data_IF_167950165977
#
_entry.id   IF_167950165977
#
_cell.length_a   1.000
_cell.length_b   1.000
_cell.length_c   1.000
_cell.angle_alpha   90.00
_cell.angle_beta   90.00
_cell.angle_gamma   90.00
#
_symmetry.space_group_name_H-M   'P 1'
#
loop_
_entity.id
_entity.type
_entity.pdbx_description
1 polymer ?
#
# COMPACT_ATOMS: atom_id res chain seq x y z
N UNK A 1 18.46 -16.98 -0.19
CA UNK A 1 17.00 -16.29 -1.20
C UNK A 1 17.29 -15.25 -1.33
N UNK A 2 17.62 -14.00 -2.24
CA UNK A 2 17.55 -12.86 -2.55
C UNK A 2 15.76 -12.48 -2.71
N UNK A 3 15.06 -11.71 -1.94
CA UNK A 3 14.05 -10.89 -2.81
C UNK A 3 14.10 -9.87 -3.09
N UNK A 4 13.70 -9.62 -3.96
CA UNK A 4 12.66 -8.51 -4.60
C UNK A 4 12.30 -7.74 -3.89
N UNK A 5 12.40 -6.33 -3.37
CA UNK A 5 12.19 -5.72 -2.46
C UNK A 5 11.69 -4.52 -3.24
N UNK A 6 10.21 -4.30 -2.71
CA UNK A 6 9.77 -2.38 -2.88
C UNK A 6 11.01 -1.30 -2.50
N UNK A 7 11.68 -0.74 -3.03
CA UNK A 7 12.24 0.43 -2.95
C UNK A 7 12.20 1.38 -3.86
N UNK A 8 12.02 2.47 -3.11
CA UNK A 8 11.83 3.76 -3.85
C UNK A 8 10.41 4.17 -3.59
N UNK A 9 9.85 5.60 -4.47
CA UNK A 9 8.89 5.97 -3.85
C UNK A 9 8.22 7.20 -5.61
N UNK A 10 6.80 7.09 -5.63
CA UNK A 10 6.83 7.61 -6.81
C UNK A 10 5.43 8.44 -6.91
N UNK A 11 4.76 9.09 -7.49
CA UNK A 11 3.55 10.05 -7.20
C UNK A 11 2.61 9.41 -8.59
N UNK A 12 1.79 9.12 -9.07
CA UNK A 12 0.42 9.03 -9.88
C UNK A 12 -0.78 9.76 -9.60
N UNK A 13 -0.95 9.82 -11.00
CA UNK A 13 -2.57 10.69 -11.37
C UNK A 13 -3.71 9.97 -11.26
N UNK A 14 -4.69 9.52 -10.38
CA UNK A 14 -5.59 8.72 -10.41
C UNK A 14 -7.01 9.12 -10.85
N UNK A 15 -7.20 8.34 -12.05
CA UNK A 15 -8.38 8.87 -12.88
C UNK A 15 -9.62 9.02 -12.08
N UNK A 16 -10.87 9.09 -12.83
CA UNK A 16 -12.33 9.09 -12.10
C UNK A 16 -12.79 7.92 -11.42
N UNK A 17 -12.28 6.63 -12.17
CA UNK A 17 -12.17 4.92 -12.03
C UNK A 17 -11.46 4.43 -11.17
N UNK A 18 -10.66 5.51 -10.33
CA UNK A 18 -9.70 4.78 -9.70
C UNK A 18 -8.49 4.14 -9.94
N UNK A 19 -8.14 4.27 -11.47
CA UNK A 19 -7.22 3.75 -12.18
C UNK A 19 -5.91 4.59 -12.15
N UNK A 20 -4.63 4.06 -11.95
CA UNK A 20 -3.16 4.53 -11.84
C UNK A 20 -2.16 4.00 -12.64
N UNK A 21 -1.45 4.60 -13.05
CA UNK A 21 -0.25 4.25 -13.85
C UNK A 21 0.85 3.88 -12.79
N UNK A 22 1.27 2.52 -12.47
CA UNK A 22 2.26 2.26 -11.16
C UNK A 22 3.38 2.65 -11.56
N UNK A 23 4.09 3.69 -10.76
CA UNK A 23 5.14 3.73 -10.89
C UNK A 23 6.19 3.07 -11.24
N UNK A 24 7.28 2.92 -12.37
CA UNK A 24 8.60 1.85 -11.77
C UNK A 24 8.52 1.09 -11.49
N UNK A 25 9.16 1.84 -9.93
CA UNK A 25 9.52 0.49 -9.16
C UNK A 25 8.72 -0.10 -8.86
N UNK A 26 8.12 0.11 -8.74
CA UNK A 26 6.73 -0.92 -8.13
C UNK A 26 6.06 -2.29 -9.17
N UNK A 27 6.34 -1.78 -11.06
CA UNK A 27 6.22 -2.25 -12.11
C UNK A 27 7.55 -3.19 -12.00
N UNK A 28 8.87 -2.90 -12.05
CA UNK A 28 10.55 -3.63 -12.21
C UNK A 28 10.05 -4.81 -10.95
N UNK A 29 9.65 -4.63 -9.66
CA UNK A 29 9.42 -5.41 -8.83
C UNK A 29 8.51 -6.42 -8.86
N UNK A 30 7.40 -5.93 -9.15
CA UNK A 30 6.57 -6.78 -9.86
C UNK A 30 7.00 -7.71 -10.73
N UNK A 31 7.28 -7.32 -11.69
CA UNK A 31 7.76 -8.16 -12.75
C UNK A 31 8.94 -9.47 -12.27
N UNK A 32 9.50 -9.15 -11.18
CA UNK A 32 10.96 -9.55 -10.69
C UNK A 32 10.05 -11.31 -9.74
N UNK A 33 9.09 -10.56 -9.03
CA UNK A 33 8.55 -11.42 -7.89
C UNK A 33 7.59 -12.06 -8.95
N UNK A 34 7.80 -13.48 -9.77
CA UNK A 34 7.15 -14.19 -10.36
C UNK A 34 5.26 -14.17 -10.41
N UNK A 35 5.40 -13.84 -12.06
CA UNK A 35 3.98 -14.03 -12.58
C UNK A 35 2.37 -13.16 -11.49
N UNK A 36 2.77 -12.17 -10.64
CA UNK A 36 1.74 -11.75 -9.98
C UNK A 36 1.04 -10.55 -11.22
N UNK A 37 -0.13 -11.31 -11.92
CA UNK A 37 -0.80 -10.25 -12.34
C UNK A 37 -1.55 -9.69 -11.61
N UNK A 38 -1.81 -9.71 -10.37
CA UNK A 38 -2.90 -8.72 -9.28
C UNK A 38 -1.78 -8.33 -8.18
N UNK A 39 -2.41 -7.59 -7.31
CA UNK A 39 -2.02 -6.73 -6.02
C UNK A 39 -3.09 -7.18 -5.15
N UNK A 40 -2.51 -7.78 -3.90
CA UNK A 40 -3.94 -7.40 -2.76
C UNK A 40 -3.99 -5.72 -2.20
N UNK A 41 -4.96 -5.24 -2.00
CA UNK A 41 -4.66 -3.71 -1.57
C UNK A 41 -5.32 -3.71 -0.07
N UNK A 42 -4.81 -3.77 0.62
CA UNK A 42 -5.19 -3.45 1.78
C UNK A 42 -5.23 -2.33 2.99
N UNK A 43 -6.40 -2.06 3.80
CA UNK A 43 -5.90 -1.43 4.95
C UNK A 43 -4.67 -1.04 5.63
N UNK A 44 -4.07 0.10 5.82
CA UNK A 44 -2.89 0.09 6.72
C UNK A 44 -3.34 -0.01 7.86
N UNK A 45 -2.21 -1.04 9.45
CA UNK A 45 -2.79 -0.97 10.66
C UNK A 45 -3.60 0.16 11.30
N UNK A 46 -2.40 1.11 10.79
CA UNK A 46 -2.74 2.52 11.99
C UNK A 46 -2.64 3.79 11.07
N UNK A 47 -1.90 3.65 10.04
CA UNK A 47 -1.75 5.18 8.91
C UNK A 47 -3.58 5.11 7.77
N UNK A 48 -3.61 6.16 7.80
CA UNK A 48 -4.45 6.42 6.81
C UNK A 48 -4.30 6.04 5.19
N UNK A 49 -3.48 4.78 5.36
CA UNK A 49 -2.89 4.87 3.40
C UNK A 49 -3.35 3.16 3.59
N UNK A 50 -3.37 2.69 2.40
CA UNK A 50 -3.46 1.75 1.69
C UNK A 50 -2.32 0.51 2.41
N UNK A 51 -2.03 -0.68 1.79
CA UNK A 51 -1.15 -1.43 1.94
C UNK A 51 -0.97 -2.90 0.65
N UNK A 52 -0.19 -2.14 -0.21
CA UNK A 52 0.20 -2.85 -1.68
C UNK A 52 1.21 -4.46 -1.73
N UNK A 53 0.27 -5.22 -1.67
CA UNK A 53 1.17 -6.62 -2.19
C UNK A 53 1.37 -7.96 -3.32
N UNK A 54 1.73 -8.29 -3.56
CA UNK A 54 1.56 -9.65 -4.23
C UNK A 54 0.94 -10.66 -3.27
N UNK A 55 0.23 -11.50 -3.85
CA UNK A 55 -0.89 -12.86 -2.90
C UNK A 55 0.59 -13.47 -2.62
N UNK A 56 2.31 -13.68 -2.70
CA UNK A 56 3.11 -14.16 -2.11
C UNK A 56 3.41 -14.13 -0.17
N UNK A 57 3.27 -12.53 -0.35
CA UNK A 57 3.29 -11.84 0.80
C UNK A 57 2.53 -12.51 1.44
N UNK A 58 0.90 -12.74 1.76
CA UNK A 58 0.20 -13.04 2.55
C UNK A 58 0.67 -13.75 3.67
N UNK A 59 1.32 -15.31 3.77
CA UNK A 59 1.84 -15.55 4.75
C UNK A 59 2.62 -15.01 5.59
N UNK A 60 3.93 -13.96 4.94
CA UNK A 60 4.41 -13.07 6.09
C UNK A 60 3.66 -12.24 6.66
N UNK A 61 2.61 -11.84 6.25
CA UNK A 61 1.51 -11.14 7.01
C UNK A 61 1.05 -11.87 7.94
N UNK A 62 0.36 -13.00 7.67
CA UNK A 62 -0.10 -13.97 8.67
C UNK A 62 0.31 -14.55 10.03
N UNK A 63 2.07 -14.88 9.56
CA UNK A 63 2.82 -15.18 10.15
C UNK A 63 3.45 -13.80 11.40
N UNK A 64 3.06 -12.62 10.83
CA UNK A 64 3.47 -11.25 11.35
C UNK A 64 1.89 -11.61 12.71
N UNK A 65 0.86 -11.42 12.36
CA UNK A 65 -0.23 -11.32 13.13
C UNK A 65 -0.15 -12.47 14.10
N UNK A 66 -0.01 -13.81 13.73
CA UNK A 66 0.24 -14.52 14.99
C UNK A 66 1.61 -14.48 15.95
N UNK A 67 2.51 -13.70 15.36
CA UNK A 67 3.45 -13.42 16.85
C UNK A 67 2.71 -12.47 17.35
N UNK A 68 2.25 -11.04 16.86
CA UNK A 68 1.46 -10.37 17.75
C UNK A 68 0.67 -11.13 18.53
N UNK A 69 -0.25 -11.75 18.41
CA UNK A 69 -1.17 -12.92 18.91
C UNK A 69 -0.54 -13.73 20.12
N UNK A 70 0.76 -13.84 20.15
CA UNK A 70 1.31 -14.91 20.82
C UNK A 70 2.02 -13.60 21.74
N UNK A 71 2.53 -12.75 21.64
CA UNK A 71 3.52 -11.34 22.21
C UNK A 71 2.34 -11.11 23.00
N UNK A 72 0.63 -10.56 22.61
CA UNK A 72 0.28 -9.93 23.47
C UNK A 72 -1.12 -10.83 23.85
N UNK A 73 -1.17 -11.82 23.97
CA UNK A 73 -2.00 -12.96 24.88
C UNK A 73 -2.81 -12.65 26.05
N UNK A 74 -1.64 -11.75 26.53
CA UNK A 74 -2.16 -11.18 28.10
C UNK A 74 -2.92 -10.07 27.99
N UNK A 75 -3.14 -9.23 26.69
CA UNK A 75 -3.85 -8.06 26.85
C UNK A 75 -5.72 -7.83 26.49
N UNK A 76 -5.34 -8.59 25.28
CA UNK A 76 -6.88 -8.72 24.97
C UNK A 76 -6.94 -9.39 23.73
N UNK A 77 -8.17 -10.65 23.85
CA UNK A 77 -8.63 -11.04 22.50
C UNK A 77 -9.40 -10.35 21.24
N UNK A 78 -9.70 -9.36 21.80
CA UNK A 78 -10.75 -8.31 20.82
C UNK A 78 -9.82 -7.83 20.17
N UNK A 79 -8.49 -7.20 20.85
CA UNK A 79 -7.76 -6.67 20.16
C UNK A 79 -7.03 -7.44 18.65
N UNK A 80 -6.54 -8.97 19.29
CA UNK A 80 -6.62 -9.46 17.95
C UNK A 80 -7.58 -9.66 17.53
N UNK A 81 -8.29 -9.96 17.57
CA UNK A 81 -9.47 -10.16 16.45
C UNK A 81 -9.71 -8.41 15.59
N UNK A 82 -9.62 -8.12 16.13
CA UNK A 82 -9.44 -6.12 15.66
C UNK A 82 -8.25 -6.41 14.47
N UNK A 83 -7.22 -6.42 14.67
CA UNK A 83 -5.93 -6.60 13.90
C UNK A 83 -5.97 -7.52 12.97
N UNK A 84 -6.70 -8.95 13.10
CA UNK A 84 -6.97 -9.92 12.34
C UNK A 84 -8.29 -9.43 11.18
N UNK A 85 -9.00 -8.76 11.49
CA UNK A 85 -10.24 -8.23 11.00
C UNK A 85 -9.31 -7.29 9.89
N UNK A 86 -8.37 -6.65 10.40
CA UNK A 86 -8.20 -5.55 9.47
C UNK A 86 -7.17 -5.95 8.52
N UNK A 87 -6.49 -6.64 9.11
CA UNK A 87 -5.47 -7.84 7.91
C UNK A 87 -5.78 -8.35 6.99
N UNK A 88 -7.06 -8.91 7.02
CA UNK A 88 -7.22 -10.09 6.13
C UNK A 88 -8.77 -9.80 5.68
N UNK A 89 -9.93 -8.95 6.19
CA UNK A 89 -11.04 -8.29 6.20
C UNK A 89 -11.27 -7.27 5.26
N UNK A 90 -10.07 -6.21 5.49
CA UNK A 90 -10.28 -4.90 4.30
C UNK A 90 -8.70 -5.29 3.35
N UNK A 91 -9.20 -6.38 2.69
CA UNK A 91 -8.41 -6.50 1.71
C UNK A 91 -8.89 -6.66 0.45
N UNK A 92 -8.93 -6.45 -0.61
CA UNK A 92 -9.34 -6.40 -1.89
C UNK A 92 -8.24 -6.86 -3.20
N UNK A 93 -8.86 -7.43 -4.21
CA UNK A 93 -7.65 -7.72 -5.30
C UNK A 93 -7.41 -6.80 -6.51
N UNK A 94 -6.76 -6.12 -6.97
CA UNK A 94 -6.70 -5.90 -8.37
C UNK A 94 -5.95 -5.87 -9.34
N UNK A 95 -6.41 -6.33 -10.67
CA UNK A 95 -5.66 -6.89 -11.38
C UNK A 95 -4.90 -5.70 -11.93
N UNK A 96 -3.00 -6.57 -11.98
CA UNK A 96 -2.56 -5.72 -13.14
C UNK A 96 -2.13 -5.60 -14.48
N UNK A 97 -2.64 -4.78 -15.44
CA UNK A 97 -2.67 -5.38 -16.85
C UNK A 97 -2.10 -3.94 -17.19
N UNK A 98 -0.85 -4.27 -17.94
CA UNK A 98 -0.21 -2.97 -18.61
C UNK A 98 0.11 -1.96 -18.19
N UNK A 99 0.91 -2.53 -16.73
CA UNK A 99 1.15 -1.53 -15.43
C UNK A 99 0.28 -0.71 -14.65
N UNK A 100 -0.85 -0.80 -14.75
CA UNK A 100 -1.90 -0.20 -14.60
C UNK A 100 -2.96 -1.22 -13.50
N UNK A 101 -3.54 -0.48 -12.34
CA UNK A 101 -4.65 -0.97 -11.76
C UNK A 101 -5.44 0.24 -11.55
N UNK A 102 -6.57 -0.74 -10.96
CA UNK A 102 -7.78 0.05 -9.91
C UNK A 102 -8.17 -0.06 -8.77
N UNK A 103 -7.56 0.91 -8.15
CA UNK A 103 -7.90 0.96 -6.57
C UNK A 103 -9.46 0.71 -6.60
N UNK A 104 -9.65 -0.74 -5.68
CA UNK A 104 -10.73 -1.10 -4.98
C UNK A 104 -11.77 0.14 -4.53
N UNK A 105 -12.84 0.26 -5.05
CA UNK A 105 -13.83 1.51 -3.99
C UNK A 105 -14.02 1.30 -2.82
N UNK A 106 -14.23 0.77 -1.80
CA UNK A 106 -13.72 0.68 -0.46
C UNK A 106 -12.76 0.63 -0.05
N UNK A 107 -11.29 0.67 -0.71
CA UNK A 107 -9.99 1.05 0.02
C UNK A 107 -9.66 1.96 -0.38
N UNK A 108 -10.09 2.71 -1.81
CA UNK A 108 -10.02 3.90 -1.96
C UNK A 108 -10.71 5.13 -0.93
N UNK A 109 -11.79 4.73 -0.84
CA UNK A 109 -12.77 5.65 0.26
C UNK A 109 -11.82 5.64 1.39
N UNK A 110 -11.20 4.63 2.37
CA UNK A 110 -11.25 4.29 3.57
C UNK A 110 -9.25 5.10 3.55
N UNK A 111 -8.95 5.28 2.32
CA UNK A 111 -7.55 6.00 2.63
C UNK A 111 -7.54 8.02 1.64
N UNK A 112 -8.92 7.82 1.48
CA UNK A 112 -9.65 9.34 0.95
C UNK A 112 -8.57 9.45 -0.30
N UNK A 113 -8.13 8.67 -1.04
CA UNK A 113 -7.35 8.93 -2.41
C UNK A 113 -8.09 9.63 -3.74
N UNK A 114 -7.70 10.74 -3.64
CA UNK A 114 -8.39 11.64 -4.96
C UNK A 114 -7.86 11.68 -5.45
N UNK A 115 -6.62 12.75 -6.49
CA UNK A 115 -6.82 12.80 -7.65
C UNK A 115 -4.89 12.65 -7.88
N UNK A 116 -4.26 12.36 -6.56
CA UNK A 116 -3.01 11.97 -6.94
C UNK A 116 -2.67 10.65 -5.12
N UNK A 117 -1.52 10.30 -5.99
CA UNK A 117 -1.30 9.12 -4.94
C UNK A 117 0.13 8.78 -4.86
N UNK A 118 0.47 8.72 -3.67
CA UNK A 118 1.95 9.00 -3.20
C UNK A 118 2.13 7.27 -3.08
N UNK A 119 3.19 6.51 -3.40
CA UNK A 119 3.47 5.39 -3.40
C UNK A 119 4.86 5.21 -3.07
N UNK A 120 5.12 4.72 -1.61
CA UNK A 120 6.47 4.29 -0.98
C UNK A 120 6.33 2.88 -0.96
N UNK A 121 7.70 2.42 -1.05
CA UNK A 121 8.12 1.11 -0.89
C UNK A 121 8.76 1.17 0.33
N UNK A 122 8.07 -0.35 1.22
CA UNK A 122 8.08 -0.71 2.62
C UNK A 122 8.58 -2.04 2.71
N UNK A 123 9.43 -2.39 1.86
CA UNK A 123 10.52 -3.63 1.60
C UNK A 123 9.05 -4.54 1.00
N UNK A 124 8.28 -5.54 1.93
CA UNK A 124 7.50 -6.68 0.99
C UNK A 124 6.61 -6.06 0.70
N UNK A 125 6.14 -4.58 1.03
CA UNK A 125 5.29 -4.24 0.18
C UNK A 125 4.99 -2.70 -0.22
N UNK A 126 4.20 -2.26 -0.67
CA UNK A 126 3.86 -0.80 -1.22
C UNK A 126 2.88 -0.03 -0.20
N UNK A 127 2.75 1.05 0.30
CA UNK A 127 2.15 2.02 1.11
C UNK A 127 1.72 2.41 -0.29
N UNK A 128 0.51 2.89 0.03
CA UNK A 128 -0.60 3.99 -0.97
C UNK A 128 -0.99 4.92 -0.24
N UNK A 129 -0.70 6.11 -0.26
CA UNK A 129 -0.73 7.36 0.21
C UNK A 129 -1.86 8.34 -0.42
N UNK A 130 -3.00 9.13 0.32
CA UNK A 130 -3.21 10.00 -0.63
C UNK A 130 -2.07 11.54 -0.73
N UNK A 131 -1.60 11.82 -1.40
CA UNK A 131 -0.14 12.84 -1.65
C UNK A 131 -0.65 13.77 -0.71
N UNK A 132 -1.65 14.60 -0.72
CA UNK A 132 -1.83 15.59 0.37
C UNK A 132 -2.37 15.37 1.64
N UNK A 133 -2.85 14.37 1.70
CA UNK A 133 -2.89 13.26 3.38
C UNK A 133 -1.51 12.87 3.74
N UNK A 134 -0.53 12.29 2.76
CA UNK A 134 0.74 12.57 3.31
C UNK A 134 1.75 13.54 3.67
N UNK A 135 1.47 14.98 2.43
CA UNK A 135 1.87 16.25 2.90
C UNK A 135 1.47 16.27 4.62
N UNK A 136 0.60 16.51 5.12
CA UNK A 136 -0.18 17.05 6.64
C UNK A 136 -0.50 15.81 7.38
N UNK A 137 0.03 14.62 7.26
CA UNK A 137 -0.42 13.86 8.23
C UNK A 137 0.65 13.01 8.79
N UNK A 138 1.71 12.63 7.97
CA UNK A 138 3.15 11.95 7.62
C UNK A 138 3.99 12.12 8.56
N UNK A 139 5.31 11.99 9.39
CA UNK A 139 6.10 12.23 9.56
C UNK A 139 7.49 12.66 8.97
N UNK A 140 8.11 13.70 8.90
CA UNK A 140 8.88 14.75 8.46
C UNK A 140 9.48 13.74 7.11
N UNK A 141 9.67 12.73 7.07
CA UNK A 141 10.21 12.06 5.85
C UNK A 141 9.02 11.55 4.76
N UNK A 142 7.99 11.57 4.94
CA UNK A 142 6.82 11.36 4.43
C UNK A 142 6.44 12.96 3.98
N UNK A 143 6.68 13.63 4.40
CA UNK A 143 6.05 15.22 4.49
C UNK A 143 6.78 15.49 2.97
N UNK A 144 8.37 15.37 3.38
CA UNK A 144 9.16 15.68 2.28
C UNK A 144 8.92 15.05 0.97
N UNK A 145 8.68 13.67 1.15
CA UNK A 145 8.64 13.26 -0.57
C UNK A 145 7.31 13.72 -1.21
N UNK A 146 6.26 13.60 -0.08
CA UNK A 146 4.80 14.33 -1.10
C UNK A 146 5.19 15.66 -1.43
N UNK A 147 5.94 16.42 -0.12
CA UNK A 147 6.17 17.91 -1.11
C UNK A 147 6.86 17.91 -2.31
N UNK A 148 7.93 17.28 -2.45
CA UNK A 148 8.74 17.21 -3.41
C UNK A 148 7.41 16.69 -4.55
N UNK A 149 7.10 15.50 -4.77
CA UNK A 149 6.24 15.14 -5.91
C UNK A 149 5.38 15.94 -6.49
N UNK A 150 4.79 16.63 -5.05
CA UNK A 150 3.63 17.36 -5.87
C UNK A 150 4.32 18.54 -6.30
N UNK A 151 5.29 19.25 -5.80
CA UNK A 151 6.17 20.47 -6.58
C UNK A 151 6.20 20.34 -8.24
N UNK A 152 6.57 18.84 -8.13
CA UNK A 152 7.22 18.45 -9.25
C UNK A 152 6.11 18.51 -10.30
N UNK A 153 4.88 17.53 -9.72
CA UNK A 153 3.57 16.92 -10.64
C UNK A 153 3.50 18.56 -11.44
N UNK A 154 3.28 19.47 -10.33
CA UNK A 154 2.93 21.28 -10.83
C UNK A 154 3.30 21.70 -11.83
N UNK A 155 4.70 21.60 -11.61
CA UNK A 155 5.83 21.98 -12.81
C UNK A 155 5.74 21.53 -14.19
N UNK A 156 5.10 20.46 -13.86
CA UNK A 156 5.11 19.36 -15.52
C UNK A 156 3.82 20.23 -16.57
#
# INVERSE_FOLDING_TARGET
>A
MVEHLFSGSGVCVVDGAGGLLLPAFVRETISRRSAAHRLLIGSHESDPCLVAYDPGFVSTIHADVERRRIAEQAVSPQLHFMRARRAFGFVESADVAAGRIVLPELMRRRAHIAQLALLVGTGGAVAIWDARIALDHGDADLHELAAFYIDRQQAA
#
